data_IF_205812800148
#
_entry.id   IF_205812800148
#
_cell.length_a   1.000
_cell.length_b   1.000
_cell.length_c   1.000
_cell.angle_alpha   90.00
_cell.angle_beta   90.00
_cell.angle_gamma   90.00
#
_symmetry.space_group_name_H-M   'P 1'
#
loop_
_entity.id
_entity.type
_entity.pdbx_description
1 polymer ?
#
# COMPACT_ATOMS: atom_id res chain seq x y z
N UNK A 1 -0.31 26.99 -48.54
CA UNK A 1 -0.14 25.15 -48.19
C UNK A 1 0.54 25.03 -46.89
N UNK A 2 1.12 25.39 -46.12
CA UNK A 2 1.84 24.94 -45.21
C UNK A 2 0.84 25.46 -43.82
N UNK A 3 -0.22 26.16 -44.03
CA UNK A 3 -1.71 25.96 -42.71
C UNK A 3 -2.46 24.80 -42.84
N UNK A 4 -2.51 24.33 -43.78
CA UNK A 4 -3.19 22.89 -44.01
C UNK A 4 -2.12 21.80 -43.79
N UNK A 5 -0.87 21.78 -43.69
CA UNK A 5 -0.14 20.75 -43.23
C UNK A 5 -0.14 20.86 -41.74
N UNK A 6 0.39 22.16 -41.04
CA UNK A 6 0.11 22.26 -39.43
C UNK A 6 -1.16 21.83 -38.96
N UNK A 7 -2.37 22.24 -39.83
CA UNK A 7 -3.73 21.55 -39.10
C UNK A 7 -3.48 19.90 -38.94
N UNK A 8 -3.31 18.86 -40.52
CA UNK A 8 -3.17 17.40 -39.97
C UNK A 8 -2.10 17.23 -39.01
N UNK A 9 -1.13 17.68 -38.58
CA UNK A 9 -0.14 17.76 -37.51
C UNK A 9 -0.78 17.38 -36.39
N UNK A 10 -1.75 18.84 -35.67
CA UNK A 10 -2.09 18.87 -34.86
C UNK A 10 -3.67 18.19 -34.73
N UNK A 11 -4.30 18.28 -35.71
CA UNK A 11 -5.16 16.34 -35.77
C UNK A 11 -4.08 14.97 -35.56
N UNK A 12 -3.58 14.99 -36.18
CA UNK A 12 -2.76 13.38 -35.88
C UNK A 12 -2.18 13.77 -34.04
N UNK A 13 -1.97 14.64 -33.69
CA UNK A 13 -1.02 14.72 -32.22
C UNK A 13 -2.25 14.84 -31.46
N UNK A 14 -3.57 15.20 -31.74
CA UNK A 14 -4.99 14.89 -31.23
C UNK A 14 -5.01 13.58 -30.94
N UNK A 15 -5.26 12.94 -32.06
CA UNK A 15 -5.28 11.46 -32.15
C UNK A 15 -4.78 10.46 -31.30
N UNK A 16 -3.43 10.86 -31.31
CA UNK A 16 -2.23 10.20 -30.78
C UNK A 16 -2.57 10.19 -29.37
N UNK A 17 -2.98 11.59 -28.80
CA UNK A 17 -2.86 11.84 -27.17
C UNK A 17 -4.30 11.11 -26.67
N UNK A 18 -5.36 11.00 -27.37
CA UNK A 18 -6.94 10.18 -27.26
C UNK A 18 -6.23 8.98 -27.59
N UNK A 19 -6.01 8.02 -28.27
CA UNK A 19 -6.03 6.84 -28.92
C UNK A 19 -4.55 5.85 -27.80
N UNK A 20 -3.97 7.11 -27.64
CA UNK A 20 -2.58 6.69 -27.06
C UNK A 20 -2.79 5.21 -25.39
N UNK A 21 -3.77 6.03 -24.76
CA UNK A 21 -4.55 5.21 -24.03
C UNK A 21 -5.10 3.44 -24.35
N UNK A 22 -5.95 3.96 -25.16
CA UNK A 22 -6.16 2.91 -25.60
C UNK A 22 -5.40 1.57 -26.27
N UNK A 23 -4.37 1.75 -27.43
CA UNK A 23 -3.29 1.46 -27.57
C UNK A 23 -2.79 0.33 -26.49
N UNK A 24 -2.29 1.55 -25.61
CA UNK A 24 -1.65 1.04 -24.44
C UNK A 24 -2.37 -0.30 -23.76
N UNK A 25 -3.86 -0.03 -23.59
CA UNK A 25 -4.99 -0.84 -22.87
C UNK A 25 -4.55 -2.33 -23.98
N UNK A 26 -4.58 -2.22 -25.14
CA UNK A 26 -4.51 -2.90 -25.78
C UNK A 26 -3.24 -3.95 -26.02
N UNK A 27 -1.96 -3.13 -25.82
CA UNK A 27 -0.76 -4.00 -25.85
C UNK A 27 -0.69 -4.52 -24.99
N UNK A 28 -1.26 -4.19 -23.67
CA UNK A 28 -1.08 -4.40 -22.10
C UNK A 28 -2.20 -5.69 -22.35
N UNK A 29 -3.20 -5.95 -22.96
CA UNK A 29 -3.91 -7.22 -22.65
C UNK A 29 -2.87 -8.68 -23.65
N UNK A 30 -1.86 -8.26 -24.76
CA UNK A 30 -1.53 -9.15 -25.06
C UNK A 30 0.16 -9.26 -24.02
N UNK A 31 0.00 -8.95 -22.77
CA UNK A 31 1.07 -9.31 -21.82
C UNK A 31 0.98 -10.90 -21.06
N UNK A 32 1.76 -11.72 -21.81
CA UNK A 32 1.60 -13.18 -21.07
C UNK A 32 1.92 -13.20 -20.13
N UNK A 33 2.42 -12.44 -19.09
CA UNK A 33 2.06 -12.45 -17.54
C UNK A 33 0.91 -12.20 -17.38
N UNK A 34 0.53 -12.93 -16.60
CA UNK A 34 -1.05 -12.60 -15.48
C UNK A 34 -0.63 -11.88 -14.55
N UNK A 35 0.68 -11.49 -13.85
CA UNK A 35 0.79 -10.52 -12.93
C UNK A 35 1.49 -9.61 -13.43
N UNK A 36 1.23 -8.57 -13.12
CA UNK A 36 1.80 -7.23 -13.39
C UNK A 36 3.15 -6.51 -13.12
N UNK A 37 3.73 -7.79 -12.05
CA UNK A 37 4.96 -8.17 -11.61
C UNK A 37 5.74 -8.40 -12.31
N UNK A 38 5.22 -9.14 -14.18
CA UNK A 38 6.58 -9.63 -15.02
C UNK A 38 5.96 -8.60 -16.22
N UNK A 39 6.49 -7.85 -16.35
CA UNK A 39 5.93 -7.32 -17.90
C UNK A 39 7.09 -7.60 -18.48
N UNK A 40 6.64 -7.93 -20.05
CA UNK A 40 7.20 -8.61 -21.07
C UNK A 40 8.27 -7.24 -21.33
N UNK A 41 9.70 -7.67 -21.99
CA UNK A 41 10.35 -6.79 -22.42
C UNK A 41 9.83 -5.65 -23.15
N UNK A 42 9.06 -5.41 -23.76
CA UNK A 42 8.74 -4.28 -24.46
C UNK A 42 8.34 -3.21 -23.40
N UNK A 43 7.23 -3.47 -22.54
CA UNK A 43 6.61 -2.84 -21.39
C UNK A 43 7.70 -2.32 -20.52
N UNK A 44 8.64 -2.85 -20.28
CA UNK A 44 9.83 -2.73 -19.22
C UNK A 44 10.68 -1.37 -19.82
N UNK A 45 10.23 -1.66 -21.08
CA UNK A 45 11.76 -0.69 -22.25
C UNK A 45 10.47 0.58 -22.21
N UNK A 46 9.33 0.64 -22.40
CA UNK A 46 8.66 1.45 -22.66
C UNK A 46 8.98 2.42 -21.38
N UNK A 47 8.42 1.85 -20.08
CA UNK A 47 8.54 2.04 -18.51
C UNK A 47 9.78 2.97 -18.18
N UNK A 48 11.19 1.95 -18.60
CA UNK A 48 11.88 2.78 -18.23
C UNK A 48 12.49 4.13 -19.02
N UNK A 49 12.06 4.10 -20.36
CA UNK A 49 11.81 5.52 -21.37
C UNK A 49 11.12 6.64 -21.12
N UNK A 50 10.03 6.06 -20.19
CA UNK A 50 9.15 7.29 -19.67
C UNK A 50 9.75 7.89 -18.19
N UNK A 51 10.62 6.60 -17.65
CA UNK A 51 11.12 6.93 -16.51
C UNK A 51 12.65 8.21 -17.04
N UNK A 52 12.99 7.82 -17.91
CA UNK A 52 14.41 8.45 -18.40
C UNK A 52 14.11 9.88 -18.73
N UNK A 53 12.41 9.85 -19.30
CA UNK A 53 12.00 11.19 -19.96
C UNK A 53 11.88 12.05 -18.89
N UNK A 54 11.36 11.79 -17.43
CA UNK A 54 10.39 12.32 -16.05
C UNK A 54 12.27 13.02 -15.47
N UNK A 55 13.32 11.81 -15.70
CA UNK A 55 14.69 12.03 -14.60
C UNK A 55 15.21 13.45 -15.89
N UNK A 56 15.02 13.39 -16.84
CA UNK A 56 15.45 14.45 -18.18
C UNK A 56 15.01 15.76 -18.23
N UNK A 57 13.40 15.89 -18.15
CA UNK A 57 12.96 16.62 -18.89
C UNK A 57 11.54 17.65 -17.46
N UNK A 58 11.55 16.68 -16.54
CA UNK A 58 10.46 17.55 -15.49
C UNK A 58 11.63 18.50 -14.94
N UNK A 59 10.49 19.69 -14.48
CA UNK A 59 11.36 20.70 -13.98
C UNK A 59 11.37 20.46 -12.43
N UNK A 60 10.74 20.05 -11.73
CA UNK A 60 10.78 19.12 -10.67
C UNK A 60 10.15 17.63 -10.57
N UNK A 61 10.64 16.83 -9.61
CA UNK A 61 10.77 15.23 -9.27
C UNK A 61 10.07 14.99 -7.86
N UNK A 62 8.96 14.56 -7.89
CA UNK A 62 8.63 14.72 -6.59
C UNK A 62 8.61 12.73 -6.28
N UNK A 63 9.50 12.00 -5.48
CA UNK A 63 9.14 11.13 -4.98
C UNK A 63 8.32 10.49 -3.87
N UNK A 64 8.16 9.44 -3.38
CA UNK A 64 7.25 8.75 -2.20
C UNK A 64 8.32 7.97 -1.25
N UNK A 65 9.85 7.61 -1.85
CA UNK A 65 10.46 6.93 -0.70
C UNK A 65 12.12 7.45 -0.93
N UNK A 66 12.49 7.09 0.12
CA UNK A 66 14.01 7.56 0.05
C UNK A 66 14.84 6.88 -0.62
N UNK A 67 14.14 5.66 -0.81
CA UNK A 67 15.27 4.28 -1.70
C UNK A 67 14.55 5.11 -2.64
N UNK A 68 13.55 5.67 -3.33
CA UNK A 68 13.14 6.05 -4.79
C UNK A 68 14.20 6.81 -5.67
N UNK A 69 14.26 8.09 -4.43
CA UNK A 69 15.05 9.42 -4.12
C UNK A 69 16.66 8.75 -4.69
N UNK A 70 17.19 7.93 -4.23
CA UNK A 70 18.55 7.80 -4.07
C UNK A 70 18.89 6.94 -5.55
N UNK A 71 17.75 5.77 -5.60
CA UNK A 71 17.32 5.59 -7.30
C UNK A 71 17.44 6.67 -8.53
N UNK A 72 17.10 7.26 -8.36
CA UNK A 72 16.85 8.84 -9.51
C UNK A 72 18.52 9.22 -9.30
N UNK A 73 18.82 9.49 -8.23
CA UNK A 73 20.19 10.13 -8.19
C UNK A 73 21.61 9.39 -8.63
N UNK A 74 21.47 8.11 -8.30
CA UNK A 74 22.52 6.79 -8.70
C UNK A 74 22.09 6.43 -10.21
N UNK A 75 20.76 6.68 -10.81
CA UNK A 75 21.02 6.21 -12.01
C UNK A 75 21.01 6.86 -13.15
N UNK A 76 20.42 8.26 -12.62
CA UNK A 76 19.88 9.43 -13.84
C UNK A 76 20.93 10.79 -13.28
N UNK A 77 21.58 11.00 -12.17
CA UNK A 77 22.18 12.15 -11.56
C UNK A 77 21.22 12.83 -11.38
N UNK A 78 19.95 12.69 -11.16
CA UNK A 78 18.66 13.64 -10.34
C UNK A 78 18.05 13.43 -9.44
N UNK A 79 18.61 14.67 -8.72
CA UNK A 79 17.90 15.12 -7.62
C UNK A 79 16.63 15.14 -7.72
N UNK A 80 15.44 15.02 -6.48
CA UNK A 80 14.38 14.25 -6.39
C UNK A 80 13.94 14.66 -5.42
N UNK A 81 12.85 15.26 -5.01
CA UNK A 81 12.09 15.66 -3.96
C UNK A 81 11.39 14.69 -2.77
N UNK A 82 11.31 14.25 -1.96
CA UNK A 82 10.87 13.91 -0.62
C UNK A 82 10.04 13.74 -0.43
N UNK A 83 8.72 13.80 -0.69
CA UNK A 83 7.39 14.55 -0.37
C UNK A 83 6.18 12.77 -0.25
N UNK A 84 5.71 12.55 1.12
CA UNK A 84 5.23 11.12 1.51
C UNK A 84 3.70 11.67 0.94
N UNK A 85 2.94 10.26 0.97
CA UNK A 85 1.28 10.68 1.16
C UNK A 85 0.99 11.36 2.57
N UNK A 86 0.25 12.29 2.30
CA UNK A 86 -0.69 12.25 3.72
C UNK A 86 -2.11 11.16 4.08
N UNK A 87 -2.46 12.03 5.29
CA UNK A 87 -3.24 11.14 6.20
C UNK A 87 -4.20 11.81 6.99
N UNK A 88 -5.34 12.44 6.96
CA UNK A 88 -5.98 13.10 8.29
C UNK A 88 -6.21 12.10 9.12
N UNK A 89 -5.75 12.54 10.09
CA UNK A 89 -5.88 11.60 11.50
C UNK A 89 -7.60 11.24 11.94
N UNK A 90 -8.16 9.91 11.82
CA UNK A 90 -10.01 10.65 11.90
C UNK A 90 -10.40 10.54 13.32
N UNK A 91 -11.53 10.06 13.56
CA UNK A 91 -11.89 10.55 14.69
C UNK A 91 -11.96 9.09 15.32
N UNK A 92 -12.11 8.53 16.55
CA UNK A 92 -12.33 7.59 17.18
C UNK A 92 -13.09 6.99 16.64
N UNK A 93 -13.50 5.88 16.64
CA UNK A 93 -14.62 4.42 16.16
C UNK A 93 -14.35 3.65 16.96
N UNK A 94 -16.04 3.72 17.98
CA UNK A 94 -16.39 2.27 18.50
C UNK A 94 -16.64 1.37 17.62
N UNK A 95 -16.69 0.34 18.10
CA UNK A 95 -17.02 -1.07 17.49
C UNK A 95 -19.08 -0.95 17.55
N UNK A 96 -19.44 -0.98 16.38
CA UNK A 96 -20.83 -1.44 16.49
C UNK A 96 -21.40 -1.92 14.77
N UNK A 97 -20.62 -1.60 13.77
CA UNK A 97 -21.02 -2.09 12.29
C UNK A 97 -20.26 -3.56 12.32
N UNK A 98 -19.06 -3.14 12.89
CA UNK A 98 -17.88 -4.49 12.53
C UNK A 98 -18.78 -5.50 13.44
N UNK A 99 -19.26 -5.58 15.08
CA UNK A 99 -19.71 -5.99 15.84
C UNK A 99 -21.45 -6.52 14.92
N UNK A 100 -22.07 -5.68 14.65
CA UNK A 100 -23.34 -6.27 14.12
C UNK A 100 -23.14 -7.31 13.06
N UNK A 101 -21.99 -7.27 12.45
CA UNK A 101 -21.46 -7.70 10.53
C UNK A 101 -21.11 -9.15 10.89
N UNK A 102 -20.35 -8.82 11.61
CA UNK A 102 -18.70 -9.97 11.84
C UNK A 102 -18.28 -10.41 13.13
N UNK A 103 -19.66 -10.18 14.48
CA UNK A 103 -19.06 -10.49 15.58
C UNK A 103 -17.66 -10.14 16.05
N UNK A 104 -17.32 -8.90 15.86
CA UNK A 104 -16.21 -8.33 15.82
C UNK A 104 -16.11 -7.91 17.25
N UNK A 105 -15.16 -7.54 18.02
CA UNK A 105 -15.13 -6.89 19.33
C UNK A 105 -13.62 -6.16 19.16
N UNK A 106 -13.65 -5.05 20.13
CA UNK A 106 -12.33 -3.95 20.83
C UNK A 106 -11.14 -5.11 20.77
N UNK A 107 -9.98 -5.04 19.88
CA UNK A 107 -8.85 -6.07 20.16
C UNK A 107 -9.04 -7.77 20.42
N UNK A 108 -10.25 -7.96 19.57
CA UNK A 108 -10.75 -9.74 19.25
C UNK A 108 -10.04 -9.97 17.82
N UNK A 109 -9.34 -9.19 17.42
CA UNK A 109 -8.88 -9.60 16.02
C UNK A 109 -7.61 -8.54 15.53
N UNK A 110 -6.64 -9.45 14.92
CA UNK A 110 -5.40 -9.13 13.65
C UNK A 110 -6.25 -8.57 12.53
N UNK A 111 -5.72 -7.79 12.07
CA UNK A 111 -6.21 -6.74 10.94
C UNK A 111 -5.37 -6.92 9.86
N UNK A 112 -5.59 -7.46 8.59
CA UNK A 112 -4.69 -7.29 7.34
C UNK A 112 -6.44 -6.81 6.52
N UNK A 113 -5.18 -5.08 5.91
CA UNK A 113 -6.15 -3.98 4.88
C UNK A 113 -5.30 -4.11 4.17
N UNK A 114 -5.41 -4.52 2.80
CA UNK A 114 -4.82 -4.32 1.37
C UNK A 114 -5.74 -5.13 0.52
N UNK A 115 -5.56 -4.74 -1.08
CA UNK A 115 -5.67 -5.62 -1.88
C UNK A 115 -5.06 -6.75 -2.32
N UNK A 116 -5.93 -7.99 -2.48
CA UNK A 116 -5.72 -9.38 -2.52
C UNK A 116 -5.21 -9.42 -3.82
N UNK A 117 -3.73 -9.08 -3.53
CA UNK A 117 -2.42 -9.56 -4.45
C UNK A 117 -1.26 -10.32 -3.96
N UNK A 118 -0.73 -11.22 -4.78
CA UNK A 118 0.75 -11.79 -4.31
C UNK A 118 1.74 -11.21 -3.63
N UNK A 119 2.23 -10.03 -4.36
CA UNK A 119 2.86 -8.92 -4.11
C UNK A 119 2.43 -7.62 -2.17
N UNK A 120 1.13 -8.27 -1.87
CA UNK A 120 0.99 -8.10 -0.82
C UNK A 120 1.04 -8.79 0.66
N UNK A 121 1.36 -10.30 0.45
CA UNK A 121 1.65 -11.23 0.58
C UNK A 121 0.89 -11.47 2.19
N UNK A 122 -0.65 -11.80 1.66
CA UNK A 122 -1.26 -12.15 2.69
C UNK A 122 -1.33 -14.08 3.12
N UNK A 123 -0.66 -14.26 1.83
CA UNK A 123 -0.37 -16.05 2.13
C UNK A 123 0.37 -16.03 3.42
N UNK A 124 1.64 -15.15 3.20
CA UNK A 124 2.72 -15.71 4.59
C UNK A 124 1.75 -15.42 5.88
N UNK A 125 0.79 -14.00 5.98
CA UNK A 125 0.29 -13.99 7.27
C UNK A 125 -1.20 -15.32 7.61
N UNK A 126 -1.47 -15.60 6.38
CA UNK A 126 -2.40 -16.84 6.77
C UNK A 126 -1.61 -18.33 7.02
N UNK A 127 -0.85 -18.42 6.32
CA UNK A 127 -0.03 -19.53 7.33
C UNK A 127 1.16 -18.92 8.53
N UNK A 128 1.26 -18.00 8.68
CA UNK A 128 1.85 -17.51 10.41
C UNK A 128 0.30 -17.75 11.25
N UNK A 129 -0.45 -17.42 11.03
CA UNK A 129 -1.85 -17.32 11.58
C UNK A 129 -2.27 -18.93 11.74
N UNK A 130 -2.47 -19.89 11.04
CA UNK A 130 -3.09 -20.81 11.36
C UNK A 130 -1.73 -21.57 12.21
N UNK A 131 -0.79 -21.33 12.45
CA UNK A 131 0.37 -22.26 13.04
C UNK A 131 0.24 -20.86 14.85
N UNK A 132 -0.24 -20.16 14.56
CA UNK A 132 -0.11 -19.01 16.00
C UNK A 132 -1.31 -19.66 16.80
N UNK A 133 -1.14 -19.89 18.67
CA UNK A 133 -2.33 -20.43 19.31
C UNK A 133 -2.53 -18.90 19.58
N UNK A 134 -3.84 -18.74 19.69
CA UNK A 134 -4.88 -17.28 19.96
C UNK A 134 -6.36 -17.86 19.71
N UNK A 135 -6.70 -16.92 20.65
CA UNK A 135 -8.29 -16.55 20.31
C UNK A 135 -9.06 -15.66 19.08
N UNK A 136 -7.92 -14.68 19.26
CA UNK A 136 -8.22 -14.02 18.35
C UNK A 136 -8.90 -14.54 16.81
N UNK A 137 -9.45 -13.89 15.68
CA UNK A 137 -9.85 -13.73 14.71
C UNK A 137 -8.70 -12.91 14.00
N UNK A 138 -8.78 -13.65 12.45
CA UNK A 138 -8.14 -12.97 11.24
C UNK A 138 -9.01 -12.52 10.21
N UNK A 139 -8.71 -10.77 10.21
CA UNK A 139 -10.05 -10.27 9.42
C UNK A 139 -9.06 -9.64 7.87
N UNK A 140 -9.97 -10.17 6.91
CA UNK A 140 -8.53 -10.09 5.58
C UNK A 140 -10.16 -8.76 4.94
N UNK A 141 -9.82 -7.57 5.13
CA UNK A 141 -10.54 -6.52 4.42
C UNK A 141 -9.41 -5.99 2.81
N UNK A 142 -10.65 -5.68 2.06
CA UNK A 142 -9.93 -5.71 0.22
C UNK A 142 -10.35 -6.35 -0.40
N UNK A 143 -10.50 -5.67 -1.82
CA UNK A 143 -11.29 -6.64 -2.80
C UNK A 143 -10.21 -7.89 -3.43
N UNK A 144 -10.24 -8.09 -4.56
CA UNK A 144 -9.66 -8.95 -5.71
C UNK A 144 -9.81 -8.07 -6.78
N UNK A 145 -8.04 -7.84 -6.90
CA UNK A 145 -8.15 -7.45 -8.19
C UNK A 145 -7.12 -8.30 -9.08
N UNK A 146 -7.80 -8.36 -10.28
CA UNK A 146 -7.23 -9.41 -11.21
C UNK A 146 -6.80 -10.17 -10.98
N UNK A 147 -6.04 -11.17 -10.28
CA UNK A 147 -5.57 -12.27 -10.11
C UNK A 147 -6.77 -13.70 -9.68
N UNK A 148 -7.77 -14.10 -10.47
CA UNK A 148 -8.75 -14.72 -9.86
C UNK A 148 -7.68 -16.17 -9.05
N UNK A 149 -6.67 -16.10 -9.83
CA UNK A 149 -6.04 -17.46 -8.87
C UNK A 149 -5.18 -17.31 -7.82
N UNK A 150 -4.58 -16.48 -7.43
CA UNK A 150 -4.04 -15.97 -6.20
C UNK A 150 -5.52 -16.06 -5.14
N UNK A 151 -6.17 -15.21 -5.63
CA UNK A 151 -7.63 -15.22 -4.59
C UNK A 151 -7.84 -16.67 -4.27
N UNK A 152 -8.13 -17.06 -5.49
CA UNK A 152 -8.35 -18.97 -5.13
C UNK A 152 -7.55 -19.27 -4.11
N UNK A 153 -6.02 -19.48 -4.22
CA UNK A 153 -5.08 -19.68 -3.33
C UNK A 153 -5.13 -19.62 -2.10
N UNK A 154 -5.57 -18.50 -1.95
CA UNK A 154 -6.01 -17.78 -0.52
C UNK A 154 -7.29 -18.22 0.13
N UNK A 155 -8.32 -18.12 -0.59
CA UNK A 155 -9.50 -18.79 0.27
C UNK A 155 -9.03 -19.98 0.13
N UNK A 156 -8.29 -21.23 -0.69
CA UNK A 156 -8.38 -22.25 0.06
C UNK A 156 -7.11 -22.62 1.04
N UNK A 157 -6.15 -21.81 1.06
CA UNK A 157 -5.96 -21.96 2.53
C UNK A 157 -6.64 -21.25 3.76
N UNK A 158 -6.88 -20.39 3.72
CA UNK A 158 -7.91 -20.06 4.80
C UNK A 158 -8.95 -20.63 5.06
N UNK A 159 -8.99 -21.94 5.62
CA UNK A 159 -9.56 -23.11 5.97
C UNK A 159 -9.82 -23.36 7.44
N UNK A 160 -9.80 -22.11 8.24
CA UNK A 160 -10.77 -21.83 9.53
C UNK A 160 -11.85 -20.67 9.81
N UNK A 161 -12.45 -20.89 10.99
CA UNK A 161 -13.79 -20.62 11.19
C UNK A 161 -13.55 -18.96 12.04
N UNK A 162 -12.00 -19.11 11.95
CA UNK A 162 -11.35 -18.04 12.89
C UNK A 162 -10.86 -16.80 11.09
N UNK A 163 -10.70 -17.14 10.55
CA UNK A 163 -10.28 -15.94 9.27
C UNK A 163 -11.93 -15.70 8.88
N UNK A 164 -12.17 -14.54 8.83
CA UNK A 164 -13.20 -13.56 8.18
C UNK A 164 -12.83 -12.70 6.96
N UNK A 165 -13.32 -13.13 6.20
CA UNK A 165 -13.21 -12.22 4.52
C UNK A 165 -14.47 -10.96 4.69
N UNK A 166 -14.40 -9.96 4.70
CA UNK A 166 -15.00 -8.94 4.72
C UNK A 166 -15.10 -8.21 3.08
N UNK A 167 -14.42 -8.47 2.53
CA UNK A 167 -14.34 -7.78 0.83
C UNK A 167 -14.25 -6.61 1.38
N UNK A 168 -14.45 -5.53 0.12
CA UNK A 168 -14.00 -4.14 0.02
C UNK A 168 -14.68 -3.41 1.73
N UNK A 169 -14.32 -2.80 2.16
CA UNK A 169 -15.07 -1.73 3.06
C UNK A 169 -14.59 -0.48 2.70
N UNK A 170 -15.68 0.82 3.03
CA UNK A 170 -15.52 1.89 3.14
C UNK A 170 -15.87 2.76 4.62
N UNK A 171 -15.48 4.41 4.28
CA UNK A 171 -16.57 5.01 5.23
C UNK A 171 -16.11 4.72 7.07
N UNK A 172 -17.16 5.03 7.44
CA UNK A 172 -17.08 4.21 8.87
C UNK A 172 -16.71 3.10 9.82
N UNK A 173 -17.24 1.77 8.59
CA UNK A 173 -16.75 0.32 8.72
C UNK A 173 -15.14 0.26 8.92
N UNK A 174 -14.65 1.27 7.70
CA UNK A 174 -13.17 0.65 7.59
C UNK A 174 -12.51 1.53 8.77
N UNK A 175 -13.13 2.51 9.27
CA UNK A 175 -12.31 3.31 10.96
C UNK A 175 -12.39 2.69 12.15
N UNK A 176 -13.81 1.95 11.93
CA UNK A 176 -14.06 0.93 12.95
C UNK A 176 -13.16 -0.37 13.15
N UNK A 177 -12.65 -0.84 11.77
CA UNK A 177 -11.99 -1.64 11.66
C UNK A 177 -10.43 -1.18 12.38
N UNK A 178 -9.30 -0.46 11.84
CA UNK A 178 -8.70 -0.12 12.28
C UNK A 178 -8.40 0.33 14.06
N UNK A 179 -9.56 1.39 14.60
CA UNK A 179 -9.36 1.18 15.88
C UNK A 179 -10.07 0.28 16.72
N UNK A 180 -10.34 -0.66 16.30
CA UNK A 180 -10.65 -1.90 17.41
C UNK A 180 -9.70 -3.14 17.29
N UNK A 181 -8.70 -3.11 16.29
CA UNK A 181 -7.93 -4.13 16.06
C UNK A 181 -6.88 -4.65 16.94
N UNK A 182 -6.51 -5.30 16.85
CA UNK A 182 -5.72 -5.94 18.55
C UNK A 182 -4.14 -5.61 17.67
N UNK A 183 -4.12 -6.06 16.72
CA UNK A 183 -3.02 -5.96 15.48
C UNK A 183 -3.40 -5.38 13.73
N UNK A 184 -2.86 -4.38 13.80
CA UNK A 184 -2.30 -4.48 12.58
C UNK A 184 -1.20 -5.37 11.08
N UNK A 185 -1.43 -5.85 10.13
CA UNK A 185 -0.43 -6.25 9.97
C UNK A 185 -0.14 -6.43 8.79
N UNK A 186 0.92 -5.92 8.00
CA UNK A 186 1.27 -5.30 6.57
C UNK A 186 2.48 -6.24 5.59
N UNK A 187 2.54 -7.52 5.50
CA UNK A 187 3.41 -8.51 5.42
C UNK A 187 3.41 -8.34 3.60
N UNK A 188 3.64 -7.11 2.96
CA UNK A 188 3.87 -6.90 1.73
C UNK A 188 5.26 -7.39 1.14
N UNK A 189 5.70 -7.79 0.12
CA UNK A 189 6.82 -7.93 -0.40
C UNK A 189 7.23 -6.95 -1.33
N UNK A 190 6.66 -5.94 -1.83
CA UNK A 190 6.81 -4.34 -2.48
C UNK A 190 5.90 -3.70 -1.88
N UNK A 191 6.35 -2.00 -1.31
CA UNK A 191 5.40 -1.07 -1.37
C UNK A 191 6.10 -0.06 -1.83
N UNK A 192 5.46 1.13 -2.39
CA UNK A 192 5.32 2.28 -2.73
C UNK A 192 5.37 3.13 -1.33
N UNK A 193 4.50 3.40 -0.99
CA UNK A 193 3.92 4.06 -0.02
C UNK A 193 2.66 3.85 0.68
N UNK A 194 2.63 2.72 1.71
CA UNK A 194 1.24 2.62 2.15
C UNK A 194 0.43 2.98 2.80
N UNK A 195 -0.27 3.76 1.67
CA UNK A 195 -1.59 4.35 2.73
C UNK A 195 -2.47 4.09 3.56
N UNK A 196 -2.41 2.47 4.08
CA UNK A 196 -3.02 1.40 4.96
C UNK A 196 -2.44 1.59 6.00
N UNK A 197 -1.08 1.50 6.03
CA UNK A 197 -0.21 1.48 7.18
C UNK A 197 -0.02 3.32 7.56
N UNK A 198 -0.19 4.57 6.94
CA UNK A 198 -0.67 4.88 7.84
C UNK A 198 -1.82 5.79 8.69
N UNK A 199 -2.85 5.04 8.12
CA UNK A 199 -4.35 4.96 8.51
C UNK A 199 -4.35 4.33 9.71
N UNK A 200 -3.58 2.90 9.50
CA UNK A 200 -3.22 2.25 11.15
C UNK A 200 -2.92 2.51 11.93
N UNK A 201 -1.64 3.53 11.98
CA UNK A 201 -0.39 4.16 12.39
C UNK A 201 -1.41 6.05 13.23
N UNK A 202 -2.56 6.08 12.45
CA UNK A 202 -2.36 7.73 12.92
C UNK A 202 -4.12 6.80 13.78
N UNK A 203 -4.83 5.98 13.42
CA UNK A 203 -5.76 4.80 14.54
C UNK A 203 -5.13 4.34 15.64
N UNK A 204 -3.80 4.67 16.08
CA UNK A 204 -3.40 4.19 16.72
C UNK A 204 -2.93 2.66 17.21
N UNK A 205 -2.72 1.91 16.25
CA UNK A 205 -3.03 0.48 15.76
C UNK A 205 -1.51 0.02 16.33
N UNK A 206 -1.30 -1.12 16.96
CA UNK A 206 0.21 -1.58 16.79
C UNK A 206 0.53 -2.27 15.23
N UNK A 207 1.32 -1.66 15.03
CA UNK A 207 1.85 -1.84 13.56
C UNK A 207 2.84 -2.96 13.40
N UNK A 208 2.51 -4.17 12.46
CA UNK A 208 3.73 -5.70 12.42
C UNK A 208 3.52 -5.51 10.69
N UNK A 209 4.74 -4.94 10.39
CA UNK A 209 5.17 -5.07 8.62
C UNK A 209 6.79 -6.14 8.61
N UNK A 210 6.91 -6.03 7.31
CA UNK A 210 7.68 -6.54 6.41
C UNK A 210 8.97 -5.43 6.67
N UNK A 211 10.18 -6.02 6.91
CA UNK A 211 11.44 -5.10 6.96
C UNK A 211 11.74 -4.24 5.78
N UNK A 212 10.90 -4.63 4.89
CA UNK A 212 11.33 -3.49 3.53
C UNK A 212 11.82 -1.95 3.66
N UNK A 213 12.39 -1.33 3.14
CA UNK A 213 12.87 0.14 3.85
C UNK A 213 11.48 0.97 3.35
N UNK A 214 10.73 0.83 3.03
CA UNK A 214 9.86 1.56 2.65
C UNK A 214 8.37 1.30 3.82
N UNK A 215 8.42 -0.04 4.21
CA UNK A 215 7.44 -0.18 5.38
C UNK A 215 8.06 0.18 6.90
N UNK A 216 9.41 -0.03 6.99
CA UNK A 216 10.47 -0.10 8.08
C UNK A 216 10.45 1.65 8.68
N UNK A 217 10.72 1.68 7.21
CA UNK A 217 10.95 4.32 7.56
C UNK A 217 9.59 4.57 7.93
N UNK A 218 8.94 4.21 7.80
CA UNK A 218 7.03 4.31 7.94
C UNK A 218 7.09 4.25 9.00
N UNK A 219 7.04 2.75 10.04
CA UNK A 219 6.51 2.86 11.31
C UNK A 219 8.11 3.43 12.40
N UNK A 220 9.16 3.57 11.48
CA UNK A 220 9.97 3.69 12.30
C UNK A 220 10.19 3.27 14.29
N UNK A 221 10.33 3.43 15.06
CA UNK A 221 10.31 3.31 16.70
C UNK A 221 8.86 3.04 17.09
N UNK A 222 7.92 3.15 16.26
CA UNK A 222 6.55 3.20 16.29
C UNK A 222 6.05 1.70 16.31
N UNK A 223 6.31 1.13 15.78
CA UNK A 223 6.13 -0.52 15.00
C UNK A 223 6.60 -1.47 14.71
N UNK A 224 6.48 -2.65 14.91
CA UNK A 224 7.26 -3.91 14.70
C UNK A 224 7.52 -4.44 13.56
N UNK A 225 8.84 -5.01 13.23
CA UNK A 225 9.10 -5.66 11.91
C UNK A 225 9.24 -7.23 12.02
N UNK A 226 9.23 -7.96 11.15
CA UNK A 226 9.60 -9.06 10.42
C UNK A 226 10.21 -9.10 9.79
N UNK A 227 10.87 -10.51 9.50
CA UNK A 227 12.04 -10.39 8.15
C UNK A 227 10.96 -11.17 7.02
N UNK A 228 11.09 -9.94 6.01
CA UNK A 228 10.58 -10.44 4.25
C UNK A 228 10.23 -12.02 3.66
N UNK A 229 8.87 -11.99 3.94
CA UNK A 229 8.93 -13.46 3.20
C UNK A 229 8.91 -14.33 4.25
N UNK A 230 9.50 -14.12 5.54
CA UNK A 230 9.62 -15.18 6.43
C UNK A 230 8.51 -15.68 7.34
N UNK A 231 7.73 -16.75 7.08
CA UNK A 231 6.53 -16.74 7.54
C UNK A 231 6.87 -17.24 9.29
N UNK A 232 8.02 -17.82 9.68
CA UNK A 232 8.40 -18.75 10.71
C UNK A 232 8.57 -17.21 11.70
N UNK A 233 9.17 -16.21 11.39
CA UNK A 233 9.57 -15.03 12.03
C UNK A 233 8.61 -14.13 12.07
N UNK A 234 7.46 -13.86 11.34
CA UNK A 234 6.13 -13.40 11.13
C UNK A 234 5.35 -13.99 12.53
N UNK A 235 5.29 -14.90 12.51
CA UNK A 235 4.52 -15.89 13.78
C UNK A 235 5.38 -16.14 15.28
N UNK A 236 6.45 -15.32 14.87
CA UNK A 236 7.32 -15.40 16.40
C UNK A 236 6.85 -13.68 16.59
N UNK A 237 6.92 -13.01 15.89
CA UNK A 237 6.56 -11.55 16.20
C UNK A 237 5.00 -11.28 16.48
N UNK A 238 3.83 -12.25 15.72
CA UNK A 238 2.85 -11.89 15.92
C UNK A 238 2.29 -12.88 17.42
N UNK A 239 2.76 -14.03 18.20
CA UNK A 239 3.01 -14.20 19.20
C UNK A 239 3.27 -13.64 20.17
N UNK A 240 4.64 -12.84 20.19
CA UNK A 240 5.53 -12.23 20.98
C UNK A 240 4.71 -10.82 21.30
N UNK A 241 3.33 -10.10 20.26
CA UNK A 241 2.94 -8.88 20.50
C UNK A 241 1.45 -9.64 20.95
N UNK A 242 0.61 -10.70 21.21
CA UNK A 242 -0.33 -10.93 21.24
C UNK A 242 -0.55 -11.07 23.04
N UNK A 243 1.35 -12.04 22.98
CA UNK A 243 1.56 -12.10 24.79
C UNK A 243 1.02 -11.02 25.62
N UNK A 244 1.50 -9.93 24.71
CA UNK A 244 1.93 -8.35 25.58
C UNK A 244 0.39 -7.42 25.69
N UNK A 245 -0.18 -6.87 26.84
CA UNK A 245 -0.35 -5.87 26.67
C UNK A 245 -0.25 -4.65 25.79
N UNK A 246 -0.98 -4.32 25.07
CA UNK A 246 -1.50 -3.20 24.05
C UNK A 246 -0.40 -1.74 24.34
N UNK A 247 0.19 -1.40 23.63
CA UNK A 247 0.96 -0.37 24.51
C UNK A 247 0.02 1.12 23.88
N UNK A 248 0.09 2.09 24.74
CA UNK A 248 0.08 3.53 24.63
C UNK A 248 0.34 4.17 23.43
N UNK A 249 -0.62 4.59 22.24
CA UNK A 249 0.14 5.27 21.11
C UNK A 249 0.03 6.58 20.85
N UNK A 250 -0.54 7.39 21.82
CA UNK A 250 -0.71 8.68 21.71
C UNK A 250 0.25 9.12 21.17
N UNK A 251 2.30 9.19 21.04
CA UNK A 251 3.34 9.37 20.57
C UNK A 251 3.80 8.64 19.26
N UNK A 252 2.89 7.64 18.64
CA UNK A 252 2.55 7.36 17.34
C UNK A 252 1.49 8.28 16.84
N UNK A 253 0.60 8.39 17.18
CA UNK A 253 -0.64 9.59 16.41
C UNK A 253 0.04 10.86 16.21
N UNK A 254 0.48 11.31 17.52
CA UNK A 254 1.21 12.52 17.23
C UNK A 254 2.39 12.57 16.32
N UNK A 255 3.36 11.77 15.89
CA UNK A 255 4.19 11.60 14.79
C UNK A 255 3.98 11.62 13.74
N UNK A 256 2.83 10.59 13.32
CA UNK A 256 1.85 10.78 11.98
C UNK A 256 1.07 11.99 11.85
N UNK A 257 0.85 12.66 13.20
CA UNK A 257 0.19 14.15 12.39
C UNK A 257 1.35 15.68 11.79
N UNK A 258 2.14 15.33 12.43
CA UNK A 258 3.35 16.18 12.50
C UNK A 258 4.48 15.78 11.34
N UNK A 259 4.42 14.47 10.63
CA UNK A 259 4.97 14.27 9.24
C UNK A 259 4.23 13.86 8.48
N UNK A 260 3.22 13.65 8.30
CA UNK A 260 2.07 13.16 7.36
C UNK A 260 0.71 13.60 7.25
N UNK A 261 0.41 14.88 7.42
CA UNK A 261 -0.68 15.28 7.52
C UNK A 261 -0.72 16.28 6.19
N UNK A 262 -2.21 16.30 5.71
CA UNK A 262 -2.35 16.71 3.88
C UNK A 262 -1.97 18.39 4.42
N UNK A 263 -2.11 18.85 5.17
CA UNK A 263 -1.56 20.53 5.24
C UNK A 263 0.13 20.70 5.05
N UNK A 264 0.81 19.60 5.50
CA UNK A 264 2.02 19.91 5.46
C UNK A 264 2.25 19.39 4.29
N UNK A 265 1.44 18.44 3.76
CA UNK A 265 2.07 17.89 2.25
C UNK A 265 2.16 18.58 1.48
N UNK A 266 0.60 19.37 1.62
CA UNK A 266 0.18 20.30 0.80
C UNK A 266 1.50 21.75 0.60
N UNK A 267 1.55 21.98 1.83
CA UNK A 267 2.55 23.15 2.07
C UNK A 267 4.00 23.18 1.51
N UNK A 268 4.56 21.91 1.78
CA UNK A 268 5.70 21.23 0.81
C UNK A 268 6.20 20.94 -0.51
N UNK A 269 4.75 20.75 -0.88
CA UNK A 269 4.55 20.60 -2.40
C UNK A 269 4.07 21.90 -3.38
N UNK A 270 3.77 23.24 -2.58
CA UNK A 270 3.29 24.11 -3.01
C UNK A 270 4.45 25.18 -2.68
N UNK A 271 5.59 25.09 -2.35
CA UNK A 271 6.87 25.25 -2.41
C UNK A 271 7.80 25.41 -3.27
N UNK A 272 7.34 23.77 -4.12
CA UNK A 272 8.04 23.33 -5.22
C UNK A 272 7.21 24.73 -6.60
N UNK A 273 5.96 24.87 -6.17
CA UNK A 273 5.69 25.42 -7.72
C UNK A 273 5.92 26.81 -7.45
N UNK A 274 6.61 27.35 -5.90
CA UNK A 274 7.23 28.89 -5.96
C UNK A 274 8.58 29.04 -6.68
N UNK A 275 9.56 28.29 -7.18
CA UNK A 275 10.71 27.80 -7.58
C UNK A 275 10.63 28.46 -8.90
#
# INVERSE_FOLDING_TARGET
>A
MIRKYLQKIYLALIFIILYAPIVTLIILSFNQSKTRAKWGGFATKFLKFGEKTAAKYADELIVLSEGTRDYFKETYGRETFFIPNGIDVPNEKKADIITKKYGLEKDGYILFLARIVPEKGLHYLIDAFMHTDTDKKLVIAGGVSHSGEYAKQIHDMAKDDRIIFTGFVEEDELWELYYNCRIYVLPSDIEGMPISLLEAMACGCECLVSDIDTTKNVVGEYGYTFKKSDVNDLKSKLCEMLGKQKADKAEQIEYVKNNYSWDEITDRTLELYKK
#
